data_IF_227515309798
#
_entry.id   IF_227515309798
#
_cell.length_a   1.000
_cell.length_b   1.000
_cell.length_c   1.000
_cell.angle_alpha   90.00
_cell.angle_beta   90.00
_cell.angle_gamma   90.00
#
_symmetry.space_group_name_H-M   'P 1'
#
loop_
_entity.id
_entity.type
_entity.pdbx_description
1 polymer ?
#
# COMPACT_ATOMS: atom_id res chain seq x y z
N UNK A 1 19.02 6.50 -38.08
CA UNK A 1 18.06 7.24 -37.68
C UNK A 1 18.20 7.51 -36.18
N UNK A 2 18.45 7.86 -35.36
CA UNK A 2 18.37 7.55 -33.58
C UNK A 2 16.93 7.95 -33.41
N UNK A 3 16.65 7.19 -32.61
CA UNK A 3 15.51 7.20 -31.56
C UNK A 3 15.93 7.98 -30.26
N UNK A 4 15.66 9.59 -30.47
CA UNK A 4 16.12 10.36 -29.48
C UNK A 4 14.38 10.64 -28.53
N UNK A 5 14.70 9.67 -27.70
CA UNK A 5 13.33 9.76 -26.59
C UNK A 5 13.77 10.61 -25.81
N UNK A 6 12.59 11.85 -25.52
CA UNK A 6 13.19 12.57 -24.38
C UNK A 6 13.66 11.51 -23.39
N UNK A 7 14.54 12.37 -22.22
CA UNK A 7 14.52 12.18 -20.87
C UNK A 7 13.34 12.20 -20.02
N UNK A 8 12.96 11.46 -19.34
CA UNK A 8 11.60 12.26 -18.59
C UNK A 8 12.51 13.01 -17.65
N UNK A 9 11.64 14.32 -18.16
CA UNK A 9 11.54 15.31 -17.00
C UNK A 9 11.27 14.91 -16.04
N UNK A 10 12.11 15.54 -14.69
CA UNK A 10 11.76 16.07 -13.59
C UNK A 10 10.79 16.40 -12.97
N UNK A 11 9.80 16.35 -12.31
CA UNK A 11 8.80 17.01 -11.99
C UNK A 11 9.40 18.35 -11.42
N UNK A 12 9.47 19.49 -11.98
CA UNK A 12 10.24 20.71 -11.39
C UNK A 12 10.04 21.34 -10.12
N UNK A 13 8.50 20.82 -9.57
CA UNK A 13 8.40 20.71 -8.23
C UNK A 13 7.82 19.58 -7.82
N UNK A 14 8.64 18.32 -7.66
CA UNK A 14 8.38 16.89 -6.78
C UNK A 14 8.12 17.31 -5.15
N UNK A 15 6.61 17.65 -5.45
CA UNK A 15 6.20 17.71 -3.61
C UNK A 15 7.19 17.27 -2.50
N UNK A 16 7.58 18.14 -1.64
CA UNK A 16 8.93 17.49 -1.04
C UNK A 16 8.02 15.82 0.44
N UNK A 17 6.96 15.36 -0.04
CA UNK A 17 6.86 14.52 0.29
C UNK A 17 6.49 13.08 -0.80
N UNK A 18 7.48 13.38 -1.86
CA UNK A 18 7.40 12.39 -3.34
C UNK A 18 8.80 12.51 -3.51
N UNK A 19 9.49 13.02 -3.22
CA UNK A 19 11.37 13.77 -3.75
C UNK A 19 12.01 12.64 -4.46
N UNK A 20 11.48 11.70 -5.12
CA UNK A 20 12.19 10.47 -5.95
C UNK A 20 10.89 10.22 -6.95
N UNK A 21 9.62 11.30 -7.13
CA UNK A 21 8.58 11.13 -8.04
C UNK A 21 9.25 11.65 -9.45
N UNK A 22 8.78 10.84 -10.72
CA UNK A 22 8.80 11.36 -11.52
C UNK A 22 7.73 11.21 -12.53
N UNK A 23 7.65 12.16 -13.14
CA UNK A 23 6.58 12.70 -13.53
C UNK A 23 6.81 12.74 -15.84
N UNK A 24 6.04 11.25 -16.18
CA UNK A 24 6.46 11.47 -17.95
C UNK A 24 5.17 12.21 -18.52
N UNK A 25 6.39 13.13 -19.43
CA UNK A 25 5.16 13.99 -20.48
C UNK A 25 5.91 13.94 -21.63
N UNK A 26 5.24 13.18 -22.73
CA UNK A 26 4.01 12.50 -22.34
C UNK A 26 4.14 10.86 -21.71
N UNK A 27 3.48 10.73 -21.37
CA UNK A 27 2.85 9.49 -20.35
C UNK A 27 3.03 7.99 -21.82
N UNK A 28 4.51 7.65 -20.97
CA UNK A 28 4.40 5.80 -21.60
C UNK A 28 3.95 4.68 -21.52
N UNK A 29 3.42 3.59 -22.29
CA UNK A 29 2.97 2.30 -21.63
C UNK A 29 4.08 2.10 -20.75
N UNK A 30 3.89 1.35 -19.84
CA UNK A 30 4.90 0.50 -18.72
C UNK A 30 5.63 -0.42 -19.37
N UNK A 31 5.42 -1.34 -19.84
CA UNK A 31 6.26 -1.83 -20.83
C UNK A 31 7.54 -0.77 -21.82
N UNK A 32 7.55 0.20 -22.05
CA UNK A 32 8.06 1.06 -22.72
C UNK A 32 8.88 1.66 -21.87
N UNK A 33 8.79 1.72 -20.67
CA UNK A 33 9.69 2.70 -19.30
C UNK A 33 10.56 2.10 -19.34
N UNK A 34 11.84 2.97 -19.78
CA UNK A 34 13.21 2.01 -19.05
C UNK A 34 13.39 2.10 -17.75
N UNK A 35 13.92 0.85 -17.42
CA UNK A 35 14.66 0.41 -16.01
C UNK A 35 13.23 0.12 -15.26
N UNK A 36 12.00 -0.23 -15.94
CA UNK A 36 10.80 -0.88 -15.59
C UNK A 36 11.52 -2.03 -15.15
N UNK A 37 11.26 -3.40 -16.38
CA UNK A 37 11.95 -4.39 -15.93
C UNK A 37 12.78 -4.99 -15.23
N UNK A 38 13.90 -4.18 -15.52
CA UNK A 38 15.15 -4.18 -14.33
C UNK A 38 15.19 -4.27 -12.88
N UNK A 39 13.65 -3.30 -12.38
CA UNK A 39 13.41 -3.47 -11.06
C UNK A 39 13.52 -1.73 -11.24
N UNK A 40 14.31 -1.00 -11.36
CA UNK A 40 14.64 0.07 -11.22
C UNK A 40 14.16 1.30 -10.80
N UNK A 41 12.36 1.04 -11.46
CA UNK A 41 11.51 2.49 -11.07
C UNK A 41 10.19 1.75 -11.28
N UNK A 42 9.34 1.94 -10.00
CA UNK A 42 7.84 1.55 -10.17
C UNK A 42 6.84 2.30 -10.31
N UNK A 43 5.81 2.43 -10.50
CA UNK A 43 4.70 3.42 -10.87
C UNK A 43 3.41 3.10 -9.64
N UNK A 44 3.23 4.46 -9.52
CA UNK A 44 2.37 4.82 -8.28
C UNK A 44 1.80 6.14 -8.55
N UNK A 45 0.65 6.43 -8.03
CA UNK A 45 -0.03 7.38 -8.56
C UNK A 45 0.44 8.52 -7.44
N UNK A 46 0.23 9.87 -7.61
CA UNK A 46 1.57 10.69 -7.11
C UNK A 46 0.89 10.87 -5.83
N UNK A 47 -0.20 10.96 -5.06
CA UNK A 47 -1.09 11.03 -3.81
C UNK A 47 -0.75 9.16 -3.35
N UNK A 48 -0.80 8.40 -3.98
CA UNK A 48 -0.96 7.15 -3.30
C UNK A 48 0.92 7.02 -2.49
N UNK A 49 1.82 7.27 -3.08
CA UNK A 49 3.21 7.53 -2.79
C UNK A 49 3.30 8.45 -1.08
N UNK A 50 1.91 9.15 -0.83
CA UNK A 50 2.23 9.49 1.22
C UNK A 50 2.36 8.37 1.60
N UNK A 51 1.40 7.38 1.46
CA UNK A 51 1.20 6.49 2.35
C UNK A 51 2.05 5.62 3.13
N UNK A 52 3.28 5.23 2.56
CA UNK A 52 4.68 4.54 3.17
C UNK A 52 5.47 5.65 4.12
N UNK A 53 5.71 7.01 3.43
CA UNK A 53 6.34 8.18 4.19
C UNK A 53 5.33 8.31 5.80
N UNK A 54 4.35 8.22 5.35
CA UNK A 54 2.95 8.06 6.46
C UNK A 54 3.27 7.31 8.01
N UNK A 55 3.11 5.99 7.49
CA UNK A 55 3.27 5.27 8.45
C UNK A 55 4.60 4.84 8.89
N UNK A 56 5.52 6.05 8.67
CA UNK A 56 6.80 6.00 9.32
C UNK A 56 7.58 4.55 9.96
N UNK A 57 7.32 3.91 8.64
CA UNK A 57 8.19 2.43 9.08
C UNK A 57 9.82 3.01 9.36
N UNK A 58 10.57 1.69 10.44
CA UNK A 58 11.50 1.57 11.10
C UNK A 58 12.15 0.17 10.44
N UNK A 59 13.63 0.45 10.24
CA UNK A 59 14.04 -0.69 9.58
C UNK A 59 13.95 -1.75 11.09
N UNK A 60 13.60 -3.42 10.65
CA UNK A 60 13.09 -4.71 11.64
C UNK A 60 12.19 -4.36 12.31
N UNK A 61 11.02 -3.42 12.05
CA UNK A 61 9.51 -3.16 12.58
C UNK A 61 8.91 -4.65 11.56
N UNK A 62 7.87 -4.80 12.38
CA UNK A 62 6.82 -6.23 12.21
C UNK A 62 5.58 -5.69 11.67
N UNK A 63 5.76 -5.46 10.24
CA UNK A 63 4.94 -4.50 9.09
C UNK A 63 3.50 -5.33 8.50
N UNK A 64 2.23 -5.02 8.64
CA UNK A 64 1.12 -5.59 8.32
C UNK A 64 0.63 -4.73 6.86
N UNK A 65 0.84 -5.18 5.70
CA UNK A 65 0.03 -4.40 4.46
C UNK A 65 -1.55 -4.87 4.67
N UNK A 66 -2.44 -4.73 4.74
CA UNK A 66 -3.47 -5.16 4.58
C UNK A 66 -4.40 -4.78 3.45
N UNK A 67 -4.76 -5.26 2.61
CA UNK A 67 -5.64 -5.50 1.31
C UNK A 67 -4.40 -4.84 0.41
N UNK A 68 -2.77 -5.57 0.26
CA UNK A 68 -1.84 -5.31 -0.04
C UNK A 68 -1.98 -5.00 -1.83
N UNK A 69 -2.53 -5.55 -2.55
CA UNK A 69 -3.09 -6.03 -4.23
C UNK A 69 -2.88 -4.43 -4.75
N UNK A 70 -2.32 -4.21 -5.81
CA UNK A 70 -1.55 -4.85 -6.47
C UNK A 70 -0.01 -4.76 -6.12
N UNK A 71 0.45 -4.17 -4.67
CA UNK A 71 1.63 -4.23 -4.27
C UNK A 71 2.49 -3.00 -4.48
N UNK A 72 1.65 -2.11 -4.48
CA UNK A 72 2.92 -0.86 -5.12
C UNK A 72 2.99 -0.07 -3.73
N UNK A 73 2.34 -0.28 -2.01
CA UNK A 73 2.45 0.43 -1.29
C UNK A 73 3.66 -0.50 -0.43
N UNK A 74 3.30 -1.83 -0.59
CA UNK A 74 4.28 -2.51 0.05
C UNK A 74 5.30 -2.69 -0.78
N UNK A 75 5.73 -2.83 -1.85
CA UNK A 75 6.88 -2.19 -2.50
C UNK A 75 7.62 -0.95 -1.98
N UNK A 76 6.72 -0.13 -1.98
CA UNK A 76 7.33 1.73 -1.33
C UNK A 76 7.49 1.49 0.59
N UNK A 77 7.21 0.53 0.78
CA UNK A 77 7.12 0.13 2.39
C UNK A 77 8.99 -0.44 2.73
N UNK A 78 9.01 -1.30 2.00
CA UNK A 78 10.25 -1.90 1.86
C UNK A 78 11.30 -1.30 1.10
N UNK A 79 11.26 -0.16 -0.11
CA UNK A 79 12.34 0.92 -0.55
C UNK A 79 12.11 1.40 0.69
N UNK A 80 11.43 2.02 1.13
CA UNK A 80 11.68 3.07 2.17
C UNK A 80 12.89 2.90 3.64
N UNK A 81 12.62 1.46 4.20
CA UNK A 81 13.15 0.35 4.87
C UNK A 81 14.66 -0.21 4.72
N UNK A 82 14.91 0.24 3.00
CA UNK A 82 16.06 -0.73 2.14
C UNK A 82 16.03 -2.08 2.58
N UNK A 83 15.00 -2.22 2.72
CA UNK A 83 14.68 -4.03 2.74
C UNK A 83 14.42 -4.64 4.07
N UNK A 84 14.87 -3.85 5.25
CA UNK A 84 15.17 -4.67 5.98
C UNK A 84 13.62 -4.29 7.29
N UNK A 85 12.50 -4.79 6.58
CA UNK A 85 11.37 -5.12 7.63
C UNK A 85 10.84 -6.61 7.22
N UNK A 86 10.29 -7.01 8.29
CA UNK A 86 9.66 -8.05 8.79
C UNK A 86 8.06 -7.86 8.20
N UNK A 87 7.64 -8.04 6.67
CA UNK A 87 6.98 -7.53 5.91
C UNK A 87 5.76 -8.41 6.08
N UNK A 88 4.60 -8.53 6.17
CA UNK A 88 3.24 -9.69 5.52
C UNK A 88 2.39 -8.67 4.66
N UNK A 89 2.14 -8.87 3.50
CA UNK A 89 1.42 -8.46 2.63
C UNK A 89 0.35 -9.17 2.04
N UNK A 90 -1.25 -9.24 2.88
CA UNK A 90 -2.18 -9.46 2.67
C UNK A 90 -3.13 -9.40 2.17
N UNK A 91 -4.04 -9.71 0.87
CA UNK A 91 -5.11 -9.79 0.05
C UNK A 91 -6.48 -10.75 0.53
N UNK A 92 -7.43 -10.34 0.35
CA UNK A 92 -8.39 -11.51 0.48
C UNK A 92 -8.17 -12.19 -1.08
N UNK A 93 -7.83 -11.65 -2.21
CA UNK A 93 -7.63 -12.29 -3.64
C UNK A 93 -6.51 -12.92 -3.89
N UNK A 94 -6.55 -14.48 -3.97
CA UNK A 94 -5.20 -14.80 -4.35
C UNK A 94 -4.54 -14.24 -5.98
N UNK A 95 -5.81 -14.19 -6.68
CA UNK A 95 -5.01 -13.71 -7.85
C UNK A 95 -4.28 -12.09 -7.84
N UNK A 96 -5.15 -11.49 -7.16
CA UNK A 96 -4.50 -9.87 -7.21
C UNK A 96 -2.63 -10.33 -6.37
N UNK A 97 -2.75 -11.02 -5.90
CA UNK A 97 -1.77 -11.27 -4.96
C UNK A 97 -0.34 -12.26 -5.95
N UNK A 98 -1.23 -13.05 -6.73
CA UNK A 98 0.29 -12.74 -7.63
C UNK A 98 1.07 -11.85 -8.61
N UNK A 99 -0.12 -10.74 -9.00
CA UNK A 99 1.24 -9.04 -9.14
C UNK A 99 1.78 -8.41 -7.88
N UNK A 100 0.86 -8.81 -6.62
CA UNK A 100 2.14 -8.51 -5.54
C UNK A 100 3.52 -9.33 -5.71
N UNK A 101 3.29 -10.50 -5.66
CA UNK A 101 4.91 -10.97 -5.81
C UNK A 101 5.40 -11.03 -6.90
N UNK A 102 4.82 -11.03 -7.83
CA UNK A 102 5.62 -10.46 -9.29
C UNK A 102 6.00 -9.36 -9.23
N UNK A 103 5.52 -8.19 -9.06
CA UNK A 103 5.98 -6.78 -8.38
C UNK A 103 7.35 -6.96 -7.14
N UNK A 104 7.06 -7.52 -6.33
CA UNK A 104 8.45 -7.84 -5.35
C UNK A 104 9.67 -8.49 -5.96
N UNK A 105 8.89 -9.50 -6.65
CA UNK A 105 10.10 -10.27 -7.16
C UNK A 105 11.11 -9.30 -8.53
N UNK A 106 10.38 -8.34 -9.43
CA UNK A 106 11.30 -7.43 -10.32
C UNK A 106 11.58 -6.45 -9.73
N UNK A 107 11.32 -5.57 -8.71
CA UNK A 107 11.83 -4.91 -7.32
C UNK A 107 13.38 -5.38 -6.79
N UNK A 108 13.78 -7.04 -6.68
CA UNK A 108 14.39 -7.38 -5.53
C UNK A 108 13.83 -7.63 -4.59
N UNK A 109 13.16 -7.21 -3.93
CA UNK A 109 12.52 -6.99 -3.12
C UNK A 109 11.93 -8.28 -2.26
N UNK A 110 11.25 -9.01 -0.43
CA UNK A 110 11.10 -10.18 -0.59
C UNK A 110 9.86 -9.50 1.03
N UNK A 111 8.52 -10.14 1.01
CA UNK A 111 7.63 -10.26 1.94
C UNK A 111 6.87 -11.12 1.65
N UNK A 112 6.39 -11.25 3.08
CA UNK A 112 5.25 -12.79 3.09
C UNK A 112 3.92 -12.02 2.64
N UNK A 113 3.89 -13.14 1.49
CA UNK A 113 2.25 -13.04 1.06
C UNK A 113 1.73 -14.09 1.57
N UNK A 114 0.36 -13.48 1.88
CA UNK A 114 -0.58 -14.42 2.26
C UNK A 114 -1.99 -14.24 1.93
N UNK A 115 -2.55 -14.81 1.37
CA UNK A 115 -3.75 -14.72 1.16
C UNK A 115 -5.30 -15.25 2.51
N UNK A 116 -6.14 -14.33 2.65
CA UNK A 116 -7.16 -14.33 3.75
C UNK A 116 -7.50 -12.35 3.60
N UNK A 117 -9.05 -12.99 4.87
CA UNK A 117 -9.44 -12.03 4.88
C UNK A 117 -9.11 -11.30 6.23
N UNK A 118 -8.23 -10.20 6.11
CA UNK A 118 -7.87 -9.25 6.94
C UNK A 118 -8.98 -8.58 8.10
N UNK A 119 -10.54 -9.24 8.35
CA UNK A 119 -11.50 -8.81 8.88
C UNK A 119 -11.33 -10.47 9.36
N UNK A 120 -10.79 -11.42 9.16
CA UNK A 120 -11.40 -12.75 9.22
C UNK A 120 -9.88 -13.30 10.49
N UNK A 121 -10.04 -14.49 10.84
CA UNK A 121 -9.14 -15.10 12.29
C UNK A 121 -7.52 -15.20 11.35
N UNK A 122 -6.89 -15.39 12.14
CA UNK A 122 -5.50 -15.30 11.72
C UNK A 122 -5.17 -16.64 11.19
N UNK A 123 -5.43 -17.57 11.88
CA UNK A 123 -5.73 -19.16 10.80
C UNK A 123 -6.08 -19.85 10.05
N UNK A 124 -6.90 -18.62 9.13
CA UNK A 124 -7.22 -18.66 7.59
C UNK A 124 -6.06 -17.66 7.08
N UNK A 125 -5.28 -17.24 7.20
CA UNK A 125 -4.12 -16.87 6.74
C UNK A 125 -3.52 -17.70 6.10
N UNK A 126 -3.26 -17.57 4.91
CA UNK A 126 -2.17 -18.67 3.96
C UNK A 126 -1.05 -18.33 3.37
N UNK A 127 -0.19 -18.48 3.25
CA UNK A 127 0.75 -18.63 2.05
C UNK A 127 0.28 -18.40 0.69
N UNK A 128 0.65 -17.74 -0.15
CA UNK A 128 0.02 -17.74 -1.36
C UNK A 128 0.73 -18.97 -2.25
N UNK A 129 0.58 -20.25 -3.00
CA UNK A 129 1.77 -21.19 -3.27
C UNK A 129 2.62 -20.80 -4.28
N UNK A 130 3.51 -21.48 -4.75
CA UNK A 130 4.52 -21.11 -5.79
C UNK A 130 3.89 -21.29 -7.05
N UNK A 131 2.89 -22.13 -7.07
CA UNK A 131 2.26 -22.78 -8.58
C UNK A 131 1.25 -21.90 -9.06
N UNK A 132 0.77 -20.77 -8.28
CA UNK A 132 0.08 -19.73 -8.64
C UNK A 132 0.70 -18.64 -9.13
N UNK A 133 2.03 -18.69 -8.78
CA UNK A 133 2.77 -17.62 -9.43
C UNK A 133 3.03 -17.65 -11.06
N UNK A 134 3.25 -19.26 -11.47
CA UNK A 134 3.88 -19.54 -12.92
C UNK A 134 2.79 -18.65 -13.84
N UNK A 135 1.63 -18.91 -13.66
CA UNK A 135 0.41 -18.13 -14.78
C UNK A 135 0.62 -16.55 -14.75
N UNK A 136 1.22 -15.71 -14.09
CA UNK A 136 1.60 -14.57 -13.69
C UNK A 136 2.37 -14.01 -14.06
N UNK A 137 3.56 -14.81 -14.63
CA UNK A 137 4.97 -14.74 -15.83
C UNK A 137 4.51 -14.96 -16.68
N UNK A 138 3.66 -15.46 -17.44
CA UNK A 138 3.10 -15.44 -19.02
C UNK A 138 2.42 -14.28 -19.71
N UNK A 139 2.24 -13.16 -18.96
CA UNK A 139 1.44 -11.70 -18.96
C UNK A 139 3.01 -11.04 -19.38
N UNK A 140 3.81 -11.01 -19.00
CA UNK A 140 4.97 -10.13 -18.87
C UNK A 140 6.47 -10.67 -19.87
N UNK A 141 6.12 -11.82 -20.12
CA UNK A 141 6.83 -12.68 -20.92
C UNK A 141 7.43 -11.86 -21.98
N UNK A 142 8.11 -10.54 -22.61
CA UNK A 142 8.67 -10.87 -23.69
C UNK A 142 9.67 -9.95 -23.75
N UNK A 143 11.04 -10.43 -23.32
CA UNK A 143 12.58 -10.28 -24.27
C UNK A 143 13.15 -11.08 -22.96
N UNK A 144 14.04 -11.42 -24.04
CA UNK A 144 15.66 -12.43 -23.15
C UNK A 144 16.30 -11.57 -22.09
N UNK A 145 16.76 -11.98 -21.24
CA UNK A 145 17.58 -11.92 -19.91
C UNK A 145 19.38 -12.09 -20.78
N UNK A 146 19.64 -10.15 -20.42
CA UNK A 146 21.19 -10.40 -20.33
C UNK A 146 21.77 -10.23 -19.27
N UNK A 147 22.54 -11.36 -19.04
CA UNK A 147 23.28 -11.80 -17.41
C UNK A 147 24.31 -10.22 -17.27
N UNK A 148 23.96 -9.42 -16.13
CA UNK A 148 25.34 -9.01 -15.80
C UNK A 148 25.05 -9.21 -14.64
N UNK A 149 26.20 -9.81 -14.54
CA UNK A 149 26.97 -10.38 -13.60
C UNK A 149 27.74 -9.12 -13.09
N UNK A 150 27.11 -8.47 -11.30
CA UNK A 150 28.60 -7.39 -10.50
C UNK A 150 27.56 -6.45 -9.67
N UNK A 151 27.85 -7.16 -8.83
CA UNK A 151 27.65 -6.67 -7.47
C UNK A 151 26.16 -7.02 -6.58
N UNK A 152 26.55 -8.23 -6.46
CA UNK A 152 25.72 -9.18 -5.56
C UNK A 152 25.85 -8.54 -4.05
N UNK A 153 25.31 -7.75 -3.45
CA UNK A 153 25.30 -7.22 -1.93
C UNK A 153 23.85 -8.01 -1.28
N UNK A 154 24.79 -9.49 -0.71
CA UNK A 154 23.71 -10.66 -0.22
C UNK A 154 23.01 -9.76 0.70
N UNK A 155 21.86 -9.55 1.00
CA UNK A 155 20.87 -9.04 2.16
C UNK A 155 20.58 -10.77 3.18
N UNK A 156 21.59 -11.13 3.91
CA UNK A 156 20.94 -12.14 4.75
C UNK A 156 20.15 -11.44 5.64
N UNK A 157 18.88 -10.90 5.36
CA UNK A 157 17.86 -10.95 6.57
C UNK A 157 17.44 -12.49 6.77
N UNK A 158 17.61 -13.31 7.88
CA UNK A 158 17.55 -14.57 8.39
C UNK A 158 16.14 -13.76 8.74
N UNK A 159 15.19 -14.67 8.09
CA UNK A 159 13.56 -14.81 7.93
C UNK A 159 13.21 -15.20 9.78
N UNK A 160 13.03 -14.31 10.95
CA UNK A 160 12.80 -14.93 12.04
C UNK A 160 11.91 -15.63 12.00
N UNK A 161 12.04 -16.62 12.40
CA UNK A 161 11.03 -18.23 12.83
C UNK A 161 9.86 -17.64 13.47
N UNK A 162 8.89 -16.71 13.11
CA UNK A 162 7.56 -16.37 13.66
C UNK A 162 6.68 -17.24 13.64
N UNK A 163 6.50 -18.49 13.91
CA UNK A 163 5.48 -18.84 13.22
C UNK A 163 4.11 -18.56 13.44
N UNK A 164 3.17 -18.45 12.41
CA UNK A 164 1.77 -18.23 11.99
C UNK A 164 0.98 -19.30 11.93
N UNK A 165 1.34 -20.67 12.77
CA UNK A 165 0.93 -21.70 12.86
C UNK A 165 -0.21 -21.90 14.42
N UNK A 166 -0.71 -21.03 14.82
CA UNK A 166 -1.28 -20.54 15.60
C UNK A 166 -1.10 -21.05 17.23
N UNK A 167 -0.10 -21.56 17.29
CA UNK A 167 0.59 -22.14 18.84
C UNK A 167 0.81 -20.75 19.92
N UNK A 168 1.51 -19.72 19.37
CA UNK A 168 1.57 -19.12 19.91
C UNK A 168 1.15 -17.14 20.12
N UNK A 169 1.57 -16.47 20.69
CA UNK A 169 0.75 -15.37 21.28
C UNK A 169 0.30 -14.55 19.60
N UNK A 170 -0.45 -14.05 19.14
CA UNK A 170 -0.87 -13.46 18.14
C UNK A 170 0.08 -12.15 17.57
N UNK A 171 0.75 -12.93 16.80
CA UNK A 171 2.22 -11.67 16.15
C UNK A 171 1.66 -10.44 15.87
N UNK A 172 1.95 -9.66 17.33
CA UNK A 172 1.73 -8.01 17.17
C UNK A 172 2.98 -7.75 16.02
N UNK A 173 1.89 -6.63 15.24
CA UNK A 173 2.93 -5.44 14.56
C UNK A 173 2.79 -4.91 14.91
N UNK A 174 4.08 -3.73 14.70
CA UNK A 174 4.32 -2.52 15.13
C UNK A 174 3.69 -1.35 14.07
N UNK A 175 3.51 -1.76 13.04
CA UNK A 175 3.01 -0.73 12.00
C UNK A 175 1.78 -1.42 11.25
N UNK A 176 0.83 -0.99 11.00
CA UNK A 176 -0.17 -1.52 10.09
C UNK A 176 -0.41 -0.64 9.09
N UNK A 177 -0.60 -0.87 7.84
CA UNK A 177 -1.22 -0.05 6.62
C UNK A 177 -2.61 -1.09 6.73
N UNK A 178 -3.91 -0.13 6.75
CA UNK A 178 -4.88 -0.25 5.90
C UNK A 178 -5.05 0.60 4.78
N UNK A 179 -4.85 0.02 3.60
CA UNK A 179 -5.78 0.39 2.18
C UNK A 179 -6.75 -0.17 1.84
N UNK A 180 -7.75 0.57 2.34
CA UNK A 180 -8.85 -0.19 2.93
C UNK A 180 -9.74 -0.27 1.31
N UNK A 181 -10.69 -1.11 1.26
CA UNK A 181 -11.39 -0.99 -0.03
C UNK A 181 -12.46 -0.09 0.17
N UNK A 182 -12.68 0.79 -0.71
CA UNK A 182 -13.62 1.89 -0.69
C UNK A 182 -14.08 1.91 -2.38
N UNK A 183 -15.09 3.32 -2.27
CA UNK A 183 -16.19 3.66 -3.47
C UNK A 183 -15.00 3.92 -4.39
N UNK A 184 -13.51 3.91 -4.33
CA UNK A 184 -13.36 4.94 -5.25
C UNK A 184 -12.86 6.26 -5.96
N UNK A 185 -13.97 6.95 -5.20
CA UNK A 185 -14.31 8.23 -5.99
C UNK A 185 -13.00 9.01 -6.05
N UNK A 186 -12.38 9.28 -5.25
CA UNK A 186 -11.27 9.45 -5.82
C UNK A 186 -10.25 9.29 -7.11
N UNK A 187 -10.66 8.52 -7.90
CA UNK A 187 -9.75 7.77 -8.74
C UNK A 187 -10.73 8.32 -10.21
N UNK A 188 -11.73 9.01 -10.13
CA UNK A 188 -12.61 9.41 -11.13
C UNK A 188 -12.17 10.00 -12.50
N UNK A 189 -11.20 11.16 -11.77
CA UNK A 189 -10.56 11.55 -12.79
C UNK A 189 -9.88 10.61 -14.11
N UNK A 190 -9.42 9.30 -13.75
CA UNK A 190 -9.08 8.37 -14.72
C UNK A 190 -10.17 7.12 -14.81
N UNK A 191 -11.55 7.00 -14.10
CA UNK A 191 -12.20 6.42 -14.27
C UNK A 191 -13.72 7.05 -14.05
N UNK A 192 -14.17 7.83 -15.31
CA UNK A 192 -15.21 8.61 -15.27
C UNK A 192 -15.92 7.67 -14.75
N UNK A 193 -16.30 6.29 -15.12
CA UNK A 193 -17.72 5.69 -15.14
C UNK A 193 -17.79 5.68 -13.19
N UNK A 194 -17.59 5.63 -12.51
CA UNK A 194 -17.48 5.10 -11.16
C UNK A 194 -18.81 6.28 -10.76
N UNK A 195 -18.71 7.39 -10.93
CA UNK A 195 -20.18 8.15 -10.78
C UNK A 195 -21.68 7.74 -11.20
N UNK A 196 -21.60 7.30 -12.12
CA UNK A 196 -22.84 5.74 -12.64
C UNK A 196 -23.06 4.92 -11.70
N UNK A 197 -21.91 4.29 -11.73
CA UNK A 197 -21.76 2.91 -11.00
C UNK A 197 -21.97 2.78 -9.39
N UNK A 198 -21.38 3.76 -9.23
CA UNK A 198 -21.56 3.69 -7.41
C UNK A 198 -23.17 4.21 -6.80
N UNK A 199 -23.56 3.33 -6.30
CA UNK A 199 -25.17 3.51 -5.53
C UNK A 199 -24.45 3.91 -3.55
N UNK A 200 -25.57 4.93 -3.45
CA UNK A 200 -25.35 4.84 -1.78
C UNK A 200 -25.73 3.90 -1.32
N UNK A 201 -26.02 2.78 -1.00
CA UNK A 201 -25.59 1.76 -0.77
C UNK A 201 -25.04 0.76 -0.82
N UNK A 202 -23.69 0.80 -1.54
CA UNK A 202 -22.64 0.55 -1.86
C UNK A 202 -21.44 1.32 -1.17
N UNK A 203 -22.19 2.38 -0.70
CA UNK A 203 -21.19 3.29 -0.04
C UNK A 203 -21.42 2.78 1.55
N UNK A 204 -22.76 2.69 2.07
CA UNK A 204 -22.35 1.86 2.96
C UNK A 204 -22.02 0.81 3.57
N UNK A 205 -21.90 -0.12 2.71
CA UNK A 205 -21.42 -1.35 2.65
C UNK A 205 -20.29 -1.32 2.89
N UNK A 206 -19.32 -0.50 2.34
CA UNK A 206 -18.07 -0.28 2.00
C UNK A 206 -17.38 0.27 3.72
N UNK A 207 -18.09 1.35 3.70
CA UNK A 207 -18.20 1.90 5.42
C UNK A 207 -17.97 1.00 6.08
N UNK A 208 -19.28 -0.25 6.57
CA UNK A 208 -19.59 -1.10 7.22
C UNK A 208 -17.98 -2.21 7.08
N UNK A 209 -17.30 -2.43 5.84
CA UNK A 209 -16.07 -3.28 5.61
C UNK A 209 -15.08 -2.70 6.33
N UNK A 210 -15.30 -0.88 6.01
CA UNK A 210 -13.70 -0.97 6.45
C UNK A 210 -13.79 -0.52 8.09
N UNK A 211 -15.12 -0.66 8.86
CA UNK A 211 -15.07 -0.49 9.97
C UNK A 211 -14.97 -1.99 10.75
N UNK A 212 -15.21 -2.82 10.28
CA UNK A 212 -14.76 -4.55 10.66
C UNK A 212 -13.77 -4.31 10.20
N UNK A 213 -12.54 -4.17 8.86
CA UNK A 213 -11.38 -4.36 8.72
C UNK A 213 -10.42 -3.41 10.30
N UNK A 214 -11.11 -2.34 10.43
CA UNK A 214 -10.17 -1.88 11.66
C UNK A 214 -10.56 -2.17 13.25
N UNK A 215 -11.69 -3.16 13.51
CA UNK A 215 -12.08 -3.54 14.80
C UNK A 215 -11.02 -5.01 14.53
N UNK A 216 -10.99 -5.60 13.36
CA UNK A 216 -10.14 -6.68 13.37
C UNK A 216 -8.89 -6.70 13.05
N UNK A 217 -8.26 -5.48 13.11
CA UNK A 217 -6.72 -4.98 12.81
C UNK A 217 -6.37 -4.75 13.83
N UNK A 218 -6.87 -3.91 14.59
CA UNK A 218 -6.58 -3.19 15.88
C UNK A 218 -5.87 -4.57 17.03
N UNK A 219 -6.51 -5.24 17.55
CA UNK A 219 -5.88 -5.98 18.41
C UNK A 219 -4.80 -6.65 18.21
N UNK A 220 -4.14 -6.84 16.80
CA UNK A 220 -2.75 -7.03 15.99
C UNK A 220 -1.58 -6.25 16.43
N UNK A 221 -2.18 -4.46 16.42
CA UNK A 221 -1.26 -3.88 15.95
C UNK A 221 -0.80 -3.37 18.23
N UNK A 222 0.67 -3.60 17.97
CA UNK A 222 1.53 -3.91 19.34
C UNK A 222 0.70 -2.12 20.28
N UNK A 223 0.88 -2.47 21.27
CA UNK A 223 0.71 -1.31 22.44
C UNK A 223 2.22 -0.14 21.91
N UNK A 224 1.98 1.33 21.19
CA UNK A 224 2.66 1.96 21.23
C UNK A 224 3.00 2.00 19.75
N UNK A 225 2.35 0.71 18.71
CA UNK A 225 2.27 0.88 17.44
C UNK A 225 1.53 1.99 16.48
N UNK A 226 1.79 2.12 15.18
CA UNK A 226 0.86 2.70 14.10
C UNK A 226 0.08 2.33 13.17
N UNK A 227 -1.40 2.62 13.27
CA UNK A 227 -1.97 1.85 12.08
C UNK A 227 -2.39 3.26 11.37
N UNK A 228 -1.95 3.18 9.82
CA UNK A 228 -2.53 4.26 9.08
C UNK A 228 -3.61 3.25 7.85
N UNK A 229 -4.80 4.51 8.19
CA UNK A 229 -5.89 4.37 7.27
C UNK A 229 -5.79 5.02 5.86
N UNK A 230 -6.36 3.93 4.77
CA UNK A 230 -5.99 4.77 4.16
C UNK A 230 -6.82 4.52 2.70
N UNK A 231 -8.04 5.33 2.48
CA UNK A 231 -8.90 5.35 1.13
C UNK A 231 -8.69 6.49 -0.15
N UNK A 232 -8.74 5.77 -1.23
CA UNK A 232 -9.08 6.19 -2.46
C UNK A 232 -10.38 6.94 -2.21
N UNK A 233 -11.23 7.08 -1.78
CA UNK A 233 -12.56 7.95 -1.41
C UNK A 233 -12.66 9.15 -1.25
N UNK A 234 -13.39 10.03 -1.86
CA UNK A 234 -13.78 11.75 -1.28
C UNK A 234 -15.04 11.37 -0.52
N UNK A 235 -15.40 10.62 0.14
CA UNK A 235 -16.92 10.49 0.83
C UNK A 235 -16.26 10.34 2.43
N UNK A 236 -16.81 11.42 3.30
CA UNK A 236 -16.88 11.55 5.05
C UNK A 236 -17.76 9.66 5.48
N UNK A 237 -18.07 9.64 4.98
CA UNK A 237 -19.12 8.54 5.20
C UNK A 237 -17.43 7.41 5.17
N UNK A 238 -16.89 7.12 3.99
CA UNK A 238 -15.93 6.10 4.18
C UNK A 238 -14.62 6.53 4.89
N UNK A 239 -14.51 8.02 5.30
CA UNK A 239 -12.98 8.54 5.53
C UNK A 239 -13.46 8.86 7.01
N UNK A 240 -13.67 10.23 7.63
CA UNK A 240 -13.46 10.63 8.60
C UNK A 240 -14.58 10.19 9.81
N UNK A 241 -15.42 9.84 9.29
CA UNK A 241 -16.77 9.42 9.84
C UNK A 241 -16.53 7.85 10.33
N UNK A 242 -16.35 6.85 9.63
CA UNK A 242 -15.05 5.63 9.94
C UNK A 242 -14.65 6.23 11.35
N UNK A 243 -13.48 6.90 11.39
CA UNK A 243 -12.31 6.98 12.08
C UNK A 243 -12.87 8.07 13.34
N UNK A 244 -13.54 8.81 13.11
CA UNK A 244 -14.41 8.94 14.67
C UNK A 244 -15.19 8.36 15.22
N UNK A 245 -15.89 7.03 14.38
CA UNK A 245 -16.94 6.12 14.85
C UNK A 245 -15.70 4.81 15.94
N UNK A 246 -14.72 4.74 15.07
CA UNK A 246 -13.60 3.86 15.53
C UNK A 246 -13.08 4.49 16.93
N UNK A 247 -12.65 5.85 17.22
CA UNK A 247 -11.78 6.57 17.99
C UNK A 247 -12.62 6.49 19.12
N UNK A 248 -14.29 6.64 18.97
CA UNK A 248 -14.73 6.69 20.30
C UNK A 248 -15.27 5.27 20.89
N UNK A 249 -14.98 4.47 20.56
CA UNK A 249 -15.43 3.11 20.76
C UNK A 249 -14.02 2.35 21.52
N UNK A 250 -12.74 3.21 21.01
CA UNK A 250 -11.29 2.60 21.30
C UNK A 250 -10.91 3.27 22.22
N UNK A 251 -11.01 3.43 23.39
CA UNK A 251 -10.09 4.28 24.66
C UNK A 251 -8.46 4.21 24.38
N UNK A 252 -8.27 3.27 23.92
CA UNK A 252 -6.58 2.98 23.75
C UNK A 252 -6.18 3.42 22.07
N UNK A 253 -7.54 3.87 21.97
CA UNK A 253 -6.59 4.86 20.25
C UNK A 253 -6.79 6.33 20.54
N UNK A 254 -5.61 7.00 19.90
CA UNK A 254 -5.74 7.97 19.61
C UNK A 254 -5.15 8.56 18.50
N UNK A 255 -5.83 9.55 17.69
CA UNK A 255 -4.84 10.18 16.45
C UNK A 255 -3.75 10.68 16.54
N UNK A 256 -2.87 10.24 15.48
CA UNK A 256 -1.87 10.77 15.54
C UNK A 256 -1.86 12.19 14.36
N UNK A 257 -1.90 13.31 14.50
CA UNK A 257 -2.28 14.74 13.74
C UNK A 257 -1.80 14.57 12.38
N UNK A 258 -1.59 14.17 11.23
CA UNK A 258 -0.84 14.68 10.24
C UNK A 258 -0.76 16.00 9.83
N UNK A 259 0.73 17.02 10.39
CA UNK A 259 0.77 17.98 10.19
C UNK A 259 1.10 18.18 9.03
N UNK A 260 1.00 18.63 7.48
CA UNK A 260 1.66 18.84 6.01
C UNK A 260 1.06 19.79 5.64
N UNK A 261 1.37 20.61 4.74
CA UNK A 261 1.25 21.83 3.86
C UNK A 261 0.79 21.30 2.74
N UNK A 262 0.17 19.83 2.16
CA UNK A 262 -0.58 19.39 1.43
C UNK A 262 -1.57 19.13 1.84
N UNK A 263 -3.05 19.27 0.62
CA UNK A 263 -4.06 18.35 1.40
C UNK A 263 -5.16 19.32 2.22
N UNK A 264 -6.28 18.74 2.76
CA UNK A 264 -7.21 19.86 3.84
C UNK A 264 -7.23 18.75 4.76
N UNK A 265 -7.26 19.13 5.92
CA UNK A 265 -7.79 19.01 7.13
C UNK A 265 -8.79 18.14 7.49
N UNK A 266 -8.95 17.44 8.02
CA UNK A 266 -10.46 16.72 8.00
C UNK A 266 -10.83 17.12 9.75
N UNK A 267 -12.01 16.86 10.50
CA UNK A 267 -12.44 16.64 11.65
C UNK A 267 -11.32 15.22 12.44
N UNK A 268 -11.08 14.12 11.61
CA UNK A 268 -10.00 13.66 11.55
C UNK A 268 -9.29 13.19 10.51
N UNK A 269 -8.32 12.89 10.02
CA UNK A 269 -7.12 12.64 9.38
C UNK A 269 -7.05 13.73 8.73
N UNK A 270 -6.48 13.24 7.01
CA UNK A 270 -6.18 14.51 6.02
C UNK A 270 -6.70 14.16 4.72
N UNK A 271 -7.51 14.76 3.72
CA UNK A 271 -7.98 14.59 2.46
C UNK A 271 -6.92 14.95 1.52
N UNK A 272 -6.27 14.66 0.16
CA UNK A 272 -5.95 15.29 -1.08
C UNK A 272 -7.23 15.20 -1.76
N UNK A 273 -7.62 16.09 -2.52
CA UNK A 273 -8.39 16.43 -3.49
C UNK A 273 -7.64 15.68 -5.10
N UNK A 274 -8.36 15.18 -5.61
CA UNK A 274 -7.77 14.88 -7.33
C UNK A 274 -7.57 16.34 -7.88
N UNK A 275 -6.31 16.45 -8.71
CA UNK A 275 -5.90 17.59 -9.62
C UNK A 275 -5.63 17.18 -11.30
N UNK A 276 -6.23 18.07 -11.99
CA UNK A 276 -5.44 17.45 -13.41
C UNK A 276 -4.19 17.85 -13.37
N UNK A 277 -3.18 18.47 -12.90
CA UNK A 277 -1.77 17.81 -13.24
C UNK A 277 -0.81 17.16 -12.11
N UNK A 278 -1.96 16.93 -10.70
CA UNK A 278 -1.22 15.95 -9.59
C UNK A 278 -1.75 14.64 -9.99
N UNK A 279 -1.90 14.14 -8.44
CA UNK A 279 -2.75 12.60 -8.39
C UNK A 279 -3.80 12.52 -8.21
N UNK A 280 -4.45 11.47 -7.96
CA UNK A 280 -5.66 11.33 -7.43
C UNK A 280 -6.10 11.45 -6.14
N UNK A 281 -7.67 11.31 -5.50
CA UNK A 281 -8.19 11.52 -4.40
C UNK A 281 -7.75 10.89 -3.37
N UNK A 282 -7.09 11.09 -2.32
CA UNK A 282 -6.45 10.30 -1.38
C UNK A 282 -7.15 10.87 0.21
N UNK A 283 -7.71 9.78 0.88
CA UNK A 283 -7.74 10.42 2.61
C UNK A 283 -6.71 9.47 3.40
N UNK A 284 -6.29 9.82 4.67
CA UNK A 284 -5.07 9.47 4.95
C UNK A 284 -5.63 9.58 6.88
N UNK A 285 -5.77 8.36 7.73
CA UNK A 285 -6.03 8.93 9.02
C UNK A 285 -4.48 7.83 9.98
N UNK A 286 -3.98 8.59 10.94
CA UNK A 286 -2.71 7.79 11.51
C UNK A 286 -3.42 7.86 13.06
N UNK A 287 -3.51 6.33 13.39
CA UNK A 287 -3.66 6.48 14.52
C UNK A 287 -2.75 5.51 15.28
N UNK A 288 -2.84 5.76 16.52
CA UNK A 288 -1.52 4.99 17.70
C UNK A 288 -1.88 4.73 18.37
N UNK A 289 -1.62 3.16 19.18
CA UNK A 289 -2.13 2.72 20.04
C UNK A 289 -1.37 3.23 21.58
N UNK A 290 -2.29 3.51 22.65
CA UNK A 290 -1.41 3.45 23.64
C UNK A 290 -1.06 2.23 24.53
N UNK A 291 0.25 2.64 24.82
CA UNK A 291 0.83 2.19 25.98
C UNK A 291 -0.02 1.61 27.01
N UNK A 292 -0.11 0.78 27.23
CA UNK A 292 -0.98 0.41 28.92
C UNK A 292 0.53 0.53 29.85
#
# INVERSE_FOLDING_TARGET
PGSDSPAPSAIPDAPAYAPAALRLDPPLPMARLPGYAEGLVSIQDLHAQLAAPLLEVQPGERVLDACAAPGGKTAHLLELAAGRLDLTALDLDPARLAQVTANLRRLGLQARVLAGDAAGPLADWVPVAKADMAEADASVAGSPRTDLAGTGVAFGGQAGDSSLDGSGPPPFFDRILLDAPCSATGVIRRHPDIKWLRRPTDIEALAARQTRLLEALWPLLAPGGTLLYVTCSLLATENEQVIRAFLSRHQDAVEAPIVADWGCPRASGRQVLPTLAGGDGFYFARLRKEAQ
#
